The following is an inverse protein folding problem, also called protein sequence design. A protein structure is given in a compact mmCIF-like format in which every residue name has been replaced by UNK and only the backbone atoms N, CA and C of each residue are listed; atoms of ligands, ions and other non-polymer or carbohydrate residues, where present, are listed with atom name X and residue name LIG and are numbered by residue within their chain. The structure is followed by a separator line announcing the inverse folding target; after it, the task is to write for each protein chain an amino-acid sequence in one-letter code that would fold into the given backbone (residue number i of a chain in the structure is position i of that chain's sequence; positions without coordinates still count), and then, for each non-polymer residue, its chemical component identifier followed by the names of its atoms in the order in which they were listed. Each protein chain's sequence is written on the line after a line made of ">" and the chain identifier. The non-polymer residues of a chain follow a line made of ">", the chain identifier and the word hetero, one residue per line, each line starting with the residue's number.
data_IF_041586395419
#
_entry.id   IF_041586395419
#
_cell.length_a   1.000
_cell.length_b   1.000
_cell.length_c   1.000
_cell.angle_alpha   90.00
_cell.angle_beta   90.00
_cell.angle_gamma   90.00
#
_symmetry.space_group_name_H-M   'P 1'
#
loop_
_entity.id
_entity.type
_entity.pdbx_description
1 polymer ?
#
# COMPACT_ATOMS: atom_id res chain seq x y z
N UNK A 1 0.20 72.04 61.53
CA UNK A 1 0.93 70.88 60.54
C UNK A 1 -0.02 69.68 60.48
N UNK A 2 -0.41 69.65 59.57
CA UNK A 2 -1.72 68.82 59.43
C UNK A 2 -1.05 67.39 59.04
N UNK A 3 -1.40 66.18 59.95
CA UNK A 3 -1.09 64.70 59.37
C UNK A 3 -2.23 64.39 58.92
N UNK A 4 -1.78 64.26 57.79
CA UNK A 4 -3.57 63.44 56.57
C UNK A 4 -3.18 62.18 56.82
N UNK A 5 -4.13 61.46 58.19
CA UNK A 5 -4.44 59.88 57.89
C UNK A 5 -5.32 59.72 56.57
N UNK A 6 -4.49 59.14 55.72
CA UNK A 6 -5.32 58.40 54.48
C UNK A 6 -5.75 57.02 54.70
N UNK A 7 -6.47 56.83 55.24
CA UNK A 7 -7.50 55.29 55.71
C UNK A 7 -7.86 54.93 54.40
N UNK A 8 -6.76 53.66 53.95
CA UNK A 8 -6.54 52.55 53.01
C UNK A 8 -7.57 51.88 53.04
N UNK A 9 -8.97 51.97 52.49
CA UNK A 9 -9.86 50.97 52.39
C UNK A 9 -9.29 49.53 51.22
N UNK A 10 -8.93 48.79 51.88
CA UNK A 10 -8.80 47.80 51.00
C UNK A 10 -9.92 46.75 51.19
N UNK A 11 -11.28 47.62 50.04
CA UNK A 11 -11.95 46.67 49.69
C UNK A 11 -12.14 45.07 49.35
N UNK A 12 -11.96 44.32 49.95
CA UNK A 12 -11.91 42.79 50.09
C UNK A 12 -12.97 42.74 48.80
N UNK A 13 -11.97 41.83 47.71
CA UNK A 13 -12.61 41.72 46.03
C UNK A 13 -13.43 40.49 46.29
N UNK A 14 -14.62 40.65 46.28
CA UNK A 14 -15.35 39.41 46.17
C UNK A 14 -15.17 38.29 45.63
N UNK A 15 -14.92 37.53 46.03
CA UNK A 15 -14.45 36.22 45.11
C UNK A 15 -15.61 35.61 44.83
N UNK A 16 -16.02 35.50 44.35
CA UNK A 16 -17.99 35.29 43.69
C UNK A 16 -17.00 33.51 43.79
N UNK A 17 -17.58 32.60 44.60
CA UNK A 17 -17.30 31.08 44.71
C UNK A 17 -18.51 30.46 44.49
N UNK A 18 -18.58 30.87 43.67
CA UNK A 18 -20.15 29.92 42.56
C UNK A 18 -19.17 29.19 41.45
N UNK A 19 -18.52 28.19 42.15
CA UNK A 19 -17.84 26.96 40.91
C UNK A 19 -18.36 25.87 40.78
N UNK A 20 -20.30 26.36 40.73
CA UNK A 20 -21.11 24.92 40.70
C UNK A 20 -20.80 24.49 39.36
N UNK A 21 -21.02 25.18 38.34
CA UNK A 21 -20.80 24.79 36.71
C UNK A 21 -19.47 24.80 36.17
N UNK A 22 -18.61 24.92 36.97
CA UNK A 22 -16.59 25.01 36.63
C UNK A 22 -16.62 23.61 36.34
N UNK A 23 -17.00 22.82 37.61
CA UNK A 23 -16.76 21.66 37.39
C UNK A 23 -17.79 20.46 35.97
N UNK A 24 -18.88 20.88 35.98
CA UNK A 24 -19.66 20.39 34.61
C UNK A 24 -18.48 20.56 33.53
N UNK A 25 -18.61 21.54 33.57
CA UNK A 25 -18.11 22.37 31.94
C UNK A 25 -16.71 21.50 32.05
N UNK A 26 -15.71 21.39 32.84
CA UNK A 26 -14.42 20.73 32.68
C UNK A 26 -14.51 19.20 32.73
N UNK A 27 -15.86 19.10 33.33
CA UNK A 27 -16.43 17.18 33.12
C UNK A 27 -16.50 17.28 31.26
N UNK A 28 -17.43 18.36 31.30
CA UNK A 28 -17.78 17.76 29.46
C UNK A 28 -16.87 18.18 28.94
N UNK A 29 -15.48 18.93 28.86
CA UNK A 29 -14.24 19.07 28.26
C UNK A 29 -13.31 17.85 27.79
N UNK A 30 -13.00 17.13 29.50
CA UNK A 30 -12.57 16.04 29.38
C UNK A 30 -12.77 14.76 28.66
N UNK A 31 -14.30 14.68 28.90
CA UNK A 31 -15.00 13.63 28.24
C UNK A 31 -15.31 13.64 26.83
N UNK A 32 -15.28 14.89 26.31
CA UNK A 32 -15.27 15.24 24.84
C UNK A 32 -13.90 15.39 24.33
N UNK A 33 -12.92 15.30 24.69
CA UNK A 33 -11.59 15.18 24.51
C UNK A 33 -11.12 13.77 24.46
N UNK A 34 -11.86 13.25 25.45
CA UNK A 34 -11.20 11.73 25.20
C UNK A 34 -12.14 10.99 24.38
N UNK A 35 -13.35 11.47 24.13
CA UNK A 35 -14.18 10.43 23.12
C UNK A 35 -13.32 10.77 21.68
N UNK A 36 -13.29 12.18 21.26
CA UNK A 36 -12.79 12.64 20.27
C UNK A 36 -11.24 12.12 20.00
N UNK A 37 -10.58 11.67 20.88
CA UNK A 37 -9.00 10.82 20.85
C UNK A 37 -9.46 9.45 20.93
N UNK A 38 -10.26 8.66 20.99
CA UNK A 38 -10.63 7.75 20.74
C UNK A 38 -11.09 7.30 18.92
N UNK A 39 -11.91 8.63 18.65
CA UNK A 39 -12.39 8.39 17.68
C UNK A 39 -11.87 9.13 16.46
N UNK A 40 -10.70 9.14 16.82
CA UNK A 40 -9.55 9.75 16.25
C UNK A 40 -8.57 8.17 15.59
N UNK A 41 -8.27 7.83 16.57
CA UNK A 41 -7.43 6.28 16.34
C UNK A 41 -8.49 5.31 15.85
N UNK A 42 -9.77 5.16 15.66
CA UNK A 42 -10.18 4.10 15.20
C UNK A 42 -10.43 4.65 13.49
N UNK A 43 -10.55 6.24 13.45
CA UNK A 43 -10.35 6.37 11.86
C UNK A 43 -8.99 5.94 11.42
N UNK A 44 -7.77 6.26 12.10
CA UNK A 44 -6.50 6.57 11.69
C UNK A 44 -6.24 4.41 11.42
N UNK A 45 -7.12 3.71 12.36
CA UNK A 45 -6.51 2.27 11.96
C UNK A 45 -7.91 2.22 10.97
N UNK A 46 -8.70 2.32 10.53
CA UNK A 46 -9.71 2.29 9.48
C UNK A 46 -8.84 1.78 8.36
N UNK A 47 -8.40 4.12 8.20
CA UNK A 47 -7.20 4.37 6.84
C UNK A 47 -6.08 3.37 6.61
N UNK A 48 -5.54 2.64 8.04
CA UNK A 48 -4.56 1.79 7.78
C UNK A 48 -4.79 0.11 7.61
N UNK A 49 -6.19 0.24 8.00
CA UNK A 49 -6.07 -1.02 7.70
C UNK A 49 -6.87 -1.47 6.07
N UNK A 50 -7.44 -0.52 5.97
CA UNK A 50 -7.47 -0.22 4.17
C UNK A 50 -6.33 -0.32 3.29
N UNK A 51 -5.46 0.70 3.90
CA UNK A 51 -4.37 0.47 2.67
C UNK A 51 -3.33 -0.89 3.32
N UNK A 52 -3.44 -1.48 4.04
CA UNK A 52 -2.78 -2.93 4.38
C UNK A 52 -3.43 -3.69 3.40
N UNK A 53 -4.72 -3.80 2.78
CA UNK A 53 -5.85 -4.59 2.11
C UNK A 53 -5.35 -4.60 1.03
N UNK A 54 -4.79 -2.69 0.48
CA UNK A 54 -4.46 -2.77 -1.38
C UNK A 54 -3.36 -3.42 -1.17
N UNK A 55 -1.84 -3.45 -0.42
CA UNK A 55 -0.91 -3.84 0.16
C UNK A 55 -0.80 -5.25 -0.37
N UNK A 56 -1.69 -5.89 0.71
CA UNK A 56 -1.44 -7.60 0.56
C UNK A 56 -2.10 -8.25 -0.61
N UNK A 57 -3.36 -7.06 -1.76
CA UNK A 57 -3.67 -7.90 -2.67
C UNK A 57 -2.53 -7.82 -3.76
N UNK A 58 -2.02 -6.30 -3.57
CA UNK A 58 -1.06 -6.03 -4.74
C UNK A 58 0.21 -6.78 -4.49
N UNK A 59 0.62 -7.16 -3.00
CA UNK A 59 1.65 -8.55 -3.06
C UNK A 59 1.63 -10.02 -3.66
N UNK A 60 -0.17 -10.30 -3.61
CA UNK A 60 -0.25 -11.86 -3.73
C UNK A 60 -0.02 -11.35 -5.66
N UNK A 61 -0.39 -10.58 -6.16
CA UNK A 61 -0.69 -10.63 -7.29
C UNK A 61 0.89 -10.30 -8.15
N UNK A 62 1.46 -9.68 -7.47
CA UNK A 62 3.27 -9.64 -7.63
C UNK A 62 3.49 -11.18 -7.81
N UNK A 63 3.52 -11.54 -6.30
CA UNK A 63 3.54 -13.14 -6.71
C UNK A 63 3.33 -14.01 -7.42
N UNK A 64 2.05 -13.62 -8.33
CA UNK A 64 1.98 -14.16 -8.90
C UNK A 64 2.35 -14.36 -10.54
N UNK A 65 2.50 -13.22 -10.75
CA UNK A 65 2.87 -12.51 -11.98
C UNK A 65 4.40 -13.14 -11.69
N UNK A 66 4.97 -13.26 -10.66
CA UNK A 66 6.55 -13.27 -10.94
C UNK A 66 6.47 -14.79 -11.11
N UNK A 67 5.97 -15.65 -10.73
CA UNK A 67 5.91 -17.32 -10.66
C UNK A 67 5.68 -18.20 -11.60
N UNK A 68 4.04 -17.35 -12.34
CA UNK A 68 3.26 -18.02 -13.69
C UNK A 68 4.41 -18.16 -14.70
N UNK A 69 4.07 -19.18 -15.45
CA UNK A 69 4.29 -19.68 -16.36
C UNK A 69 3.26 -20.54 -17.10
N UNK A 70 2.82 -20.16 -18.44
CA UNK A 70 1.30 -21.16 -19.35
C UNK A 70 2.99 -22.04 -19.91
N UNK A 71 3.85 -22.44 -19.47
CA UNK A 71 4.89 -23.65 -20.53
C UNK A 71 4.65 -23.43 -21.82
N UNK A 72 3.97 -22.18 -22.61
CA UNK A 72 4.34 -21.59 -23.86
C UNK A 72 5.78 -21.78 -24.60
N UNK A 73 5.72 -21.97 -25.91
CA UNK A 73 7.05 -21.86 -26.38
C UNK A 73 7.11 -20.42 -27.44
N UNK A 74 6.61 -19.54 -26.47
CA UNK A 74 6.37 -18.15 -26.58
C UNK A 74 7.02 -17.18 -25.68
N UNK A 75 7.71 -16.73 -25.14
CA UNK A 75 8.09 -15.58 -24.15
C UNK A 75 7.23 -14.69 -23.99
N UNK A 76 6.76 -13.54 -24.40
CA UNK A 76 5.60 -12.68 -24.92
C UNK A 76 4.26 -13.23 -24.28
N UNK A 77 3.70 -14.27 -24.69
CA UNK A 77 2.64 -14.99 -24.49
C UNK A 77 2.59 -15.47 -22.60
N UNK A 78 3.60 -16.46 -22.29
CA UNK A 78 3.64 -16.56 -20.71
C UNK A 78 3.65 -15.40 -19.79
N UNK A 79 4.76 -14.06 -20.36
CA UNK A 79 4.63 -13.10 -19.81
C UNK A 79 3.08 -12.38 -19.70
N UNK A 80 2.44 -12.28 -20.68
CA UNK A 80 1.30 -11.86 -21.01
C UNK A 80 0.30 -12.24 -19.79
N UNK A 81 -0.15 -13.42 -19.94
CA UNK A 81 -0.55 -14.89 -19.40
C UNK A 81 -0.15 -14.84 -17.54
N UNK A 82 0.87 -14.21 -17.09
CA UNK A 82 1.19 -14.42 -15.62
C UNK A 82 0.87 -12.71 -15.80
N UNK A 83 0.99 -11.86 -16.54
CA UNK A 83 -0.10 -10.81 -16.62
C UNK A 83 -1.35 -10.39 -15.83
N UNK A 84 -2.16 -11.35 -17.03
CA UNK A 84 -3.64 -11.58 -16.54
C UNK A 84 -3.78 -12.02 -15.19
N UNK A 85 -3.04 -13.48 -15.28
CA UNK A 85 -3.52 -14.05 -14.02
C UNK A 85 -3.20 -12.90 -12.63
N UNK A 86 -2.54 -12.54 -12.27
CA UNK A 86 -1.89 -11.41 -11.10
C UNK A 86 -3.29 -10.48 -11.17
N UNK A 87 -3.55 -10.06 -12.41
CA UNK A 87 -4.98 -9.19 -12.44
C UNK A 87 -6.33 -10.17 -11.57
N UNK A 88 -6.53 -10.95 -12.23
CA UNK A 88 -7.11 -11.87 -11.98
C UNK A 88 -7.63 -12.23 -10.08
N UNK A 89 -6.08 -12.46 -10.10
CA UNK A 89 -5.91 -12.54 -8.32
C UNK A 89 -6.12 -11.79 -7.82
N UNK A 90 -5.53 -10.02 -8.09
CA UNK A 90 -5.90 -9.08 -7.83
C UNK A 90 -7.30 -8.56 -7.31
N UNK A 91 -7.97 -8.80 -8.74
CA UNK A 91 -9.59 -8.52 -8.89
C UNK A 91 -10.32 -9.60 -7.74
N UNK A 92 -9.93 -10.54 -7.34
CA UNK A 92 -10.52 -11.49 -6.50
C UNK A 92 -10.62 -10.87 -4.94
N UNK A 93 -9.49 -10.08 -4.59
CA UNK A 93 -9.82 -9.56 -3.56
C UNK A 93 -10.75 -8.21 -3.30
N UNK A 94 -11.97 -8.38 -2.32
CA UNK A 94 -12.83 -8.09 -2.68
C UNK A 94 -12.83 -6.35 -1.79
N UNK A 95 -12.00 -5.83 -2.55
CA UNK A 95 -11.45 -3.78 -1.88
C UNK A 95 -12.82 -3.12 -2.31
N UNK A 96 -13.73 -3.37 -3.29
CA UNK A 96 -14.79 -2.71 -3.28
C UNK A 96 -15.96 -2.37 -1.81
N UNK A 97 -15.77 -3.70 -1.31
CA UNK A 97 -16.96 -4.01 -0.09
C UNK A 97 -16.09 -2.77 0.92
N UNK A 98 -14.92 -2.85 0.88
CA UNK A 98 -14.44 -1.60 1.54
C UNK A 98 -14.11 -0.43 1.25
N UNK A 99 -15.06 0.18 0.29
CA UNK A 99 -14.79 0.86 -0.26
C UNK A 99 -13.20 1.75 -0.85
N UNK A 100 -12.76 0.55 -1.15
CA UNK A 100 -11.76 0.79 -2.01
C UNK A 100 -11.82 0.61 -3.03
N UNK A 101 -11.57 2.00 -4.04
CA UNK A 101 -11.11 1.72 -5.30
C UNK A 101 -9.87 1.76 -5.44
N UNK A 102 -9.07 0.96 -6.26
CA UNK A 102 -7.95 0.45 -6.42
C UNK A 102 -7.93 0.34 -7.82
N UNK A 103 -7.08 1.09 -8.67
CA UNK A 103 -6.27 0.96 -10.07
C UNK A 103 -5.05 0.15 -10.29
N UNK A 104 -5.35 -1.23 -10.80
CA UNK A 104 -3.93 -2.04 -10.57
C UNK A 104 -3.58 -2.02 -12.05
N UNK A 105 -2.10 -2.43 -11.99
CA UNK A 105 -0.98 -1.85 -13.12
C UNK A 105 0.25 -3.22 -13.18
N UNK A 106 0.35 -3.73 -14.06
CA UNK A 106 1.42 -5.26 -14.46
C UNK A 106 2.50 -3.64 -14.71
N UNK A 107 3.75 -3.67 -14.16
CA UNK A 107 4.40 -3.35 -15.00
C UNK A 107 6.12 -4.60 -15.44
N UNK A 108 5.77 -4.38 -16.73
CA UNK A 108 6.93 -5.56 -17.56
C UNK A 108 8.08 -5.19 -17.92
N UNK A 109 9.05 -5.78 -18.03
CA UNK A 109 10.48 -5.61 -17.92
C UNK A 109 10.67 -4.85 -19.63
N UNK A 110 9.80 -4.35 -20.24
CA UNK A 110 9.64 -3.78 -21.68
C UNK A 110 9.34 -2.14 -21.17
N UNK A 111 8.23 -2.33 -20.02
CA UNK A 111 7.73 -0.66 -19.60
C UNK A 111 9.42 0.33 -18.37
N UNK A 112 9.42 -1.05 -18.05
CA UNK A 112 10.28 -0.66 -16.39
C UNK A 112 11.51 -1.52 -16.59
N UNK A 113 12.60 -1.25 -15.67
CA UNK A 113 13.69 -1.97 -16.21
C UNK A 113 13.68 -3.43 -15.21
N UNK A 114 14.34 -4.68 -15.79
CA UNK A 114 14.16 -5.70 -15.49
C UNK A 114 14.30 -5.77 -13.78
N UNK A 115 14.92 -4.99 -13.24
CA UNK A 115 14.92 -4.85 -11.73
C UNK A 115 13.55 -4.50 -11.38
N UNK A 116 12.91 -3.63 -12.52
CA UNK A 116 11.45 -2.79 -11.96
C UNK A 116 10.30 -3.51 -12.22
N UNK A 117 10.02 -5.02 -12.50
CA UNK A 117 9.08 -5.55 -13.19
C UNK A 117 8.00 -6.00 -12.09
N UNK A 118 7.84 -5.89 -12.06
CA UNK A 118 6.06 -6.46 -10.98
C UNK A 118 5.04 -5.67 -11.20
N UNK A 119 4.01 -5.10 -10.04
CA UNK A 119 2.60 -4.86 -10.20
C UNK A 119 2.76 -3.81 -9.19
N UNK A 120 2.02 -2.69 -9.68
CA UNK A 120 1.63 -1.34 -9.10
C UNK A 120 -0.02 -1.10 -8.92
N UNK A 121 -0.36 -0.42 -7.58
CA UNK A 121 -1.44 -0.38 -7.10
C UNK A 121 -1.48 0.67 -6.31
N UNK A 122 -2.63 2.04 -7.28
CA UNK A 122 -3.18 3.05 -7.00
C UNK A 122 -4.51 3.19 -6.58
N UNK A 123 -4.65 3.99 -5.30
CA UNK A 123 -5.76 3.98 -4.41
C UNK A 123 -5.89 5.46 -4.04
N UNK A 124 -6.97 5.75 -3.69
CA UNK A 124 -7.57 7.13 -3.33
C UNK A 124 -8.31 7.48 -1.53
N UNK A 125 -7.60 7.73 -0.97
CA UNK A 125 -7.75 7.84 1.10
C UNK A 125 -8.80 9.47 1.22
N UNK A 126 -9.59 9.76 2.05
CA UNK A 126 -9.69 10.93 2.73
C UNK A 126 -8.82 11.13 3.64
N UNK A 127 -8.21 12.02 3.65
CA UNK A 127 -7.12 12.53 4.43
C UNK A 127 -7.86 13.28 5.71
N UNK A 128 -9.09 13.50 5.85
CA UNK A 128 -9.68 14.43 6.26
C UNK A 128 -10.30 13.78 7.97
N UNK A 129 -9.34 14.03 8.90
CA UNK A 129 -9.34 13.48 10.24
C UNK A 129 -10.16 14.18 11.31
N UNK A 130 -10.47 15.31 10.97
CA UNK A 130 -12.08 15.65 11.51
C UNK A 130 -13.02 16.58 10.28
N UNK A 131 -14.09 16.20 10.45
CA UNK A 131 -15.21 16.80 9.60
C UNK A 131 -15.07 18.57 9.92
N UNK A 132 -14.02 19.18 9.29
CA UNK A 132 -14.64 20.67 9.27
C UNK A 132 -13.34 21.60 9.35
N UNK A 133 -11.85 21.19 9.65
CA UNK A 133 -10.62 21.81 9.76
C UNK A 133 -9.92 21.55 8.48
N UNK A 134 -9.70 21.66 7.55
CA UNK A 134 -8.50 21.04 6.57
C UNK A 134 -9.99 20.12 5.59
N UNK A 135 -10.11 20.92 4.12
CA UNK A 135 -10.33 20.72 3.28
C UNK A 135 -9.38 20.31 2.36
N UNK A 136 -9.03 18.56 3.01
CA UNK A 136 -8.06 18.24 1.81
C UNK A 136 -8.81 17.38 0.94
N UNK A 137 -8.58 17.21 -0.88
CA UNK A 137 -8.52 16.04 -1.40
C UNK A 137 -7.95 14.97 -1.09
N UNK A 138 -8.81 14.11 -1.34
CA UNK A 138 -8.22 12.71 -1.12
C UNK A 138 -6.34 12.37 -1.49
N UNK A 139 -5.88 11.49 -0.84
CA UNK A 139 -4.76 11.01 -0.80
C UNK A 139 -4.56 10.17 -1.57
N UNK A 140 -4.08 10.73 -3.05
CA UNK A 140 -3.49 9.23 -3.80
C UNK A 140 -2.32 8.67 -3.62
N UNK A 141 -2.49 7.35 -3.25
CA UNK A 141 -1.52 6.28 -2.77
C UNK A 141 -1.12 5.13 -3.77
N UNK A 142 0.35 5.06 -3.35
CA UNK A 142 0.88 3.87 -4.56
C UNK A 142 0.94 3.02 -3.30
N UNK A 143 0.89 1.57 -4.16
CA UNK A 143 1.42 0.32 -3.42
C UNK A 143 2.20 0.09 -4.41
N UNK A 144 3.33 -0.22 -4.58
CA UNK A 144 4.30 -0.75 -5.56
C UNK A 144 5.01 -2.31 -4.90
N UNK A 145 5.19 -3.49 -6.12
CA UNK A 145 5.74 -4.87 -5.58
C UNK A 145 6.31 -5.21 -6.64
N UNK A 146 7.31 -4.74 -6.68
CA UNK A 146 8.29 -5.14 -8.20
C UNK A 146 9.48 -6.19 -8.05
N UNK A 147 8.69 -7.24 -7.57
CA UNK A 147 9.56 -8.18 -7.27
C UNK A 147 9.86 -8.94 -8.58
N UNK A 148 9.95 -8.50 -9.83
CA UNK A 148 10.80 -8.91 -10.49
C UNK A 148 9.68 -10.11 -11.20
N UNK A 149 10.03 -11.05 -12.61
CA UNK A 149 9.45 -11.48 -13.04
C UNK A 149 10.67 -12.92 -13.31
N UNK A 150 10.14 -14.48 -13.05
CA UNK A 150 10.82 -15.24 -13.08
C UNK A 150 11.04 -15.65 -14.48
N UNK A 151 12.41 -16.02 -14.78
CA UNK A 151 12.47 -16.36 -16.32
C UNK A 151 11.32 -17.56 -16.28
N UNK A 152 10.80 -17.77 -17.64
CA UNK A 152 9.87 -18.69 -18.05
C UNK A 152 10.60 -19.68 -18.45
N UNK A 153 10.00 -21.17 -18.58
CA UNK A 153 11.11 -22.32 -19.08
C UNK A 153 11.44 -22.26 -20.14
N UNK A 154 11.41 -21.50 -21.23
CA UNK A 154 11.87 -21.02 -22.45
C UNK A 154 13.11 -20.55 -22.18
N UNK A 155 12.79 -19.31 -21.16
CA UNK A 155 14.28 -18.39 -21.29
C UNK A 155 15.05 -19.28 -20.56
N UNK A 156 14.78 -20.11 -19.43
CA UNK A 156 15.80 -20.85 -18.80
C UNK A 156 16.18 -21.99 -20.01
N UNK A 157 15.53 -22.69 -20.84
CA UNK A 157 16.41 -23.44 -21.44
C UNK A 157 17.20 -22.99 -22.50
N UNK A 158 16.85 -21.76 -23.29
CA UNK A 158 18.07 -20.86 -24.29
C UNK A 158 19.19 -20.46 -23.10
N UNK A 159 18.83 -20.08 -21.83
CA UNK A 159 19.93 -19.62 -21.25
C UNK A 159 21.12 -21.06 -20.73
N UNK A 160 20.23 -21.70 -20.40
CA UNK A 160 21.14 -23.05 -19.95
C UNK A 160 21.76 -23.92 -21.35
N UNK A 161 21.56 -23.34 -22.09
CA UNK A 161 21.84 -24.57 -23.59
C UNK A 161 22.86 -23.52 -24.15
N UNK A 162 22.90 -22.03 -23.85
CA UNK A 162 24.05 -21.66 -24.41
C UNK A 162 25.18 -21.59 -22.98
N UNK A 163 24.93 -21.77 -22.04
CA UNK A 163 26.24 -22.15 -21.12
C UNK A 163 26.69 -23.32 -21.43
N UNK A 164 25.98 -24.32 -21.84
CA UNK A 164 26.61 -25.67 -22.42
C UNK A 164 27.10 -25.60 -23.14
N UNK A 165 26.81 -25.12 -24.77
CA UNK A 165 27.44 -24.74 -26.11
C UNK A 165 28.25 -23.75 -26.11
N UNK A 166 27.81 -22.92 -25.60
CA UNK A 166 28.74 -21.72 -26.16
C UNK A 166 28.06 -20.92 -27.51
N UNK A 167 26.53 -21.28 -27.81
CA UNK A 167 26.04 -20.63 -28.70
C UNK A 167 24.42 -20.56 -28.93
N UNK A 168 23.90 -20.07 -28.62
CA UNK A 168 22.63 -19.34 -28.18
C UNK A 168 21.48 -20.40 -29.45
N UNK A 169 22.19 -20.43 -30.62
CA UNK A 169 21.60 -20.72 -32.11
C UNK A 169 21.23 -22.23 -32.29
N UNK A 170 22.20 -22.89 -31.35
CA UNK A 170 22.21 -23.77 -31.48
C UNK A 170 21.11 -24.79 -30.82
N UNK A 171 20.38 -24.29 -29.94
CA UNK A 171 19.08 -24.09 -29.24
C UNK A 171 17.79 -24.08 -29.87
N UNK A 172 17.80 -23.07 -30.86
CA UNK A 172 17.13 -22.76 -31.33
C UNK A 172 16.43 -23.66 -32.93
N UNK A 173 17.93 -23.98 -33.28
CA UNK A 173 17.49 -25.26 -34.06
C UNK A 173 17.24 -26.48 -33.84
N UNK A 174 15.67 -26.60 -34.71
CA UNK A 174 15.47 -28.52 -34.70
C UNK A 174 15.90 -29.57 -35.24
N UNK A 175 17.10 -29.47 -35.23
CA UNK A 175 18.46 -30.43 -35.87
C UNK A 175 19.45 -31.01 -34.70
N UNK A 176 19.80 -30.08 -33.79
CA UNK A 176 20.70 -30.83 -32.68
C UNK A 176 19.82 -32.02 -31.50
N UNK A 177 19.54 -32.27 -31.90
CA UNK A 177 18.36 -33.65 -30.74
C UNK A 177 19.95 -33.72 -29.56
N UNK A 178 19.58 -32.53 -28.39
CA UNK A 178 20.34 -32.81 -27.09
C UNK A 178 18.88 -32.85 -26.44
N UNK A 179 19.03 -34.23 -25.61
CA UNK A 179 18.19 -34.13 -24.61
C UNK A 179 18.93 -33.92 -23.50
N UNK A 180 18.67 -32.57 -22.80
CA UNK A 180 18.88 -32.15 -22.11
C UNK A 180 17.33 -32.27 -20.63
N UNK A 181 17.88 -33.00 -19.38
CA UNK A 181 16.89 -33.12 -18.73
C UNK A 181 17.47 -31.83 -17.58
N UNK A 182 16.86 -31.04 -18.05
CA UNK A 182 16.83 -29.23 -17.04
C UNK A 182 15.72 -29.69 -15.52
N UNK A 183 16.61 -29.93 -14.44
CA UNK A 183 15.95 -30.33 -12.88
C UNK A 183 15.50 -28.91 -13.13
N UNK A 184 14.21 -28.40 -12.93
CA UNK A 184 13.36 -27.59 -12.54
C UNK A 184 13.13 -27.22 -11.50
N UNK A 185 14.62 -26.28 -10.66
CA UNK A 185 14.59 -25.39 -9.48
C UNK A 185 14.03 -23.88 -9.34
N UNK A 186 13.59 -23.55 -10.31
CA UNK A 186 13.29 -21.99 -11.18
C UNK A 186 14.48 -21.68 -11.75
N UNK A 187 15.12 -22.66 -12.19
CA UNK A 187 15.81 -22.73 -13.37
C UNK A 187 17.07 -24.14 -12.90
#
# INVERSE_FOLDING_TARGET
>A
MNLITGSFSVQPIPIHKDQSGQVAFEFILVVTFALGTIFLFFQLAFNHTDGYLVHYANFMAARTYLTHDNGGNDIGSSIGSAAGVAQEVFESYPLSQFNINADFNVVTFEEGSGLFSGTTAEFEKPTNLFLGIGGGEDAKLLSESLLGKEPVRKTCLQLTCEAMTGDRNVCEGSSDQMDITLYDNGC
#
